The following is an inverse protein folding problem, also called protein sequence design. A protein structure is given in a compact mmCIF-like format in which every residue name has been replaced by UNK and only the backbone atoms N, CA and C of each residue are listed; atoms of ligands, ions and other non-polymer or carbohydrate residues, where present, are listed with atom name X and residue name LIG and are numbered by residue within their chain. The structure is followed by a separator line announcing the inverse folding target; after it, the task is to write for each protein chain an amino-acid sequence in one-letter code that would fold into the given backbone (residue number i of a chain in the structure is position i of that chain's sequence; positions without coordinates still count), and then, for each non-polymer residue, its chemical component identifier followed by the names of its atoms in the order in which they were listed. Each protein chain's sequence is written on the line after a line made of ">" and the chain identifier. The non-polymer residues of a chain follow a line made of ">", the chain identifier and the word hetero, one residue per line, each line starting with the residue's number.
data_IF_165705424674
#
_entry.id   IF_165705424674
#
_cell.length_a   1.000
_cell.length_b   1.000
_cell.length_c   1.000
_cell.angle_alpha   90.00
_cell.angle_beta   90.00
_cell.angle_gamma   90.00
#
_symmetry.space_group_name_H-M   'P 1'
#
loop_
_entity.id
_entity.type
_entity.pdbx_description
1 polymer ?
#
# COMPACT_ATOMS: atom_id res chain seq x y z
N UNK A 1 -3.27 4.58 -9.00
CA UNK A 1 -1.61 4.56 -9.12
C UNK A 1 -1.43 5.94 -7.93
N UNK A 2 -1.29 7.21 -9.02
CA UNK A 2 -0.60 8.30 -8.49
C UNK A 2 -1.39 8.76 -7.05
N UNK A 3 -2.67 8.49 -6.71
CA UNK A 3 -3.35 8.89 -5.29
C UNK A 3 -2.52 7.86 -4.49
N UNK A 4 -2.74 6.93 -4.85
CA UNK A 4 -2.17 5.85 -3.62
C UNK A 4 -0.83 5.95 -3.21
N UNK A 5 -0.20 5.70 -4.24
CA UNK A 5 1.61 6.46 -4.13
C UNK A 5 1.84 7.62 -3.13
N UNK A 6 0.97 9.02 -3.87
CA UNK A 6 0.96 9.87 -3.18
C UNK A 6 1.16 10.05 -1.45
N UNK A 7 -0.37 9.14 -1.29
CA UNK A 7 -0.76 9.10 0.34
C UNK A 7 0.30 8.28 0.65
N UNK A 8 0.91 7.15 0.20
CA UNK A 8 1.83 6.53 1.58
C UNK A 8 3.24 7.25 1.40
N UNK A 9 3.53 7.97 0.57
CA UNK A 9 5.18 8.75 0.42
C UNK A 9 4.78 9.94 1.88
N UNK A 10 3.34 10.12 1.34
CA UNK A 10 2.92 11.59 2.17
C UNK A 10 2.67 10.98 3.77
N UNK A 11 2.04 9.53 4.02
CA UNK A 11 2.33 8.76 5.23
C UNK A 11 3.66 8.24 5.62
N UNK A 12 4.88 8.06 5.11
CA UNK A 12 5.72 7.67 5.36
C UNK A 12 6.90 8.56 5.35
N UNK A 13 6.88 9.94 5.03
CA UNK A 13 7.27 11.49 4.98
C UNK A 13 6.87 11.67 6.52
N UNK A 14 5.49 11.69 6.95
CA UNK A 14 5.52 12.27 8.27
C UNK A 14 5.49 11.15 9.36
N UNK A 15 6.10 9.77 9.26
CA UNK A 15 6.32 8.72 10.08
C UNK A 15 8.26 9.22 10.34
N UNK A 16 8.43 9.50 9.05
CA UNK A 16 10.03 9.62 9.47
C UNK A 16 10.19 10.74 10.13
N UNK A 17 9.62 11.73 9.81
CA UNK A 17 10.21 13.30 10.43
C UNK A 17 9.76 13.29 11.70
N UNK A 18 8.35 12.87 12.21
CA UNK A 18 7.79 13.05 13.46
C UNK A 18 7.19 11.78 13.58
N UNK A 19 7.77 10.88 14.24
CA UNK A 19 7.27 9.60 14.38
C UNK A 19 6.39 10.09 15.83
N UNK A 20 6.54 10.92 16.68
CA UNK A 20 5.73 11.02 18.21
C UNK A 20 4.15 11.63 17.53
N UNK A 21 4.20 12.79 16.77
CA UNK A 21 2.73 12.55 15.97
C UNK A 21 2.21 11.89 15.02
N UNK A 22 2.78 10.76 14.41
CA UNK A 22 2.43 9.84 13.25
C UNK A 22 1.77 8.62 14.51
N UNK A 23 2.54 8.43 15.54
CA UNK A 23 2.04 7.18 16.80
C UNK A 23 1.10 7.61 17.38
N UNK A 24 0.99 9.03 17.78
CA UNK A 24 -0.27 9.40 18.78
C UNK A 24 -1.52 9.41 17.67
N UNK A 25 -1.33 9.77 16.54
CA UNK A 25 -2.61 9.71 15.75
C UNK A 25 -3.14 8.62 15.09
N UNK A 26 -2.16 7.94 14.63
CA UNK A 26 -2.53 6.67 13.71
C UNK A 26 -2.10 5.66 13.82
N UNK A 27 -1.12 5.19 14.49
CA UNK A 27 0.09 4.04 15.08
C UNK A 27 -0.43 4.27 16.34
N UNK A 28 -1.22 4.52 17.04
CA UNK A 28 -1.37 4.53 18.67
C UNK A 28 -1.37 2.41 19.15
N UNK A 29 -0.41 1.82 18.62
CA UNK A 29 -1.11 0.41 19.42
C UNK A 29 0.21 -0.07 20.40
N UNK A 30 -0.34 -0.11 21.63
CA UNK A 30 0.68 -0.62 22.43
C UNK A 30 1.47 0.71 23.34
N UNK A 31 2.73 0.47 23.66
CA UNK A 31 4.24 1.05 23.76
C UNK A 31 4.54 1.82 22.66
N UNK A 32 4.51 3.28 23.13
CA UNK A 32 5.55 3.93 21.81
C UNK A 32 6.74 3.35 21.63
N UNK A 33 7.09 3.54 20.13
CA UNK A 33 8.53 2.59 19.88
C UNK A 33 8.48 3.15 18.33
N UNK A 34 9.68 4.58 18.18
CA UNK A 34 10.02 5.63 17.01
C UNK A 34 10.81 4.62 15.37
N UNK A 35 11.18 3.06 16.57
CA UNK A 35 12.00 2.40 15.21
C UNK A 35 11.06 1.48 14.51
N UNK A 36 10.17 1.63 15.04
CA UNK A 36 8.92 0.27 13.82
C UNK A 36 8.26 1.50 13.09
N UNK A 37 8.17 2.66 13.67
CA UNK A 37 7.52 4.10 12.96
C UNK A 37 8.33 4.35 11.74
N UNK A 38 9.32 4.23 12.07
CA UNK A 38 10.77 4.26 10.79
C UNK A 38 10.75 3.15 10.02
N UNK A 39 10.51 1.96 10.53
CA UNK A 39 10.62 0.90 9.47
C UNK A 39 9.56 0.89 8.77
N UNK A 40 8.17 1.46 9.62
CA UNK A 40 6.89 1.32 8.28
C UNK A 40 6.95 2.40 7.63
N UNK A 41 7.97 3.54 8.05
CA UNK A 41 7.82 4.84 7.60
C UNK A 41 8.62 4.18 5.42
N UNK A 42 9.48 3.84 6.37
CA UNK A 42 10.86 3.58 4.79
C UNK A 42 10.22 2.54 3.56
N UNK A 43 9.34 1.56 4.46
CA UNK A 43 7.99 0.70 3.80
C UNK A 43 7.54 1.31 2.89
N UNK A 44 6.42 2.41 3.33
CA UNK A 44 5.89 3.19 3.10
C UNK A 44 6.07 3.97 1.79
N UNK A 45 7.04 4.70 1.87
CA UNK A 45 7.79 5.66 0.68
C UNK A 45 8.40 4.39 0.08
N UNK A 46 8.56 3.39 0.46
CA UNK A 46 9.37 2.36 -0.46
C UNK A 46 8.13 2.20 -1.74
N UNK A 47 6.78 1.17 -1.01
CA UNK A 47 5.75 1.05 -2.31
C UNK A 47 5.03 2.53 -2.98
N UNK A 48 4.70 3.49 -1.92
CA UNK A 48 4.58 4.20 -2.34
C UNK A 48 5.14 5.34 -4.46
N UNK A 49 6.74 5.27 -3.92
CA UNK A 49 6.85 5.43 -5.00
C UNK A 49 7.00 4.77 -5.92
N UNK A 50 7.15 3.38 -5.95
CA UNK A 50 6.55 1.85 -6.71
C UNK A 50 5.53 2.33 -7.03
N UNK A 51 4.66 2.72 -6.83
CA UNK A 51 3.11 2.61 -7.29
C UNK A 51 3.24 4.50 -8.28
N UNK A 52 4.14 5.32 -8.16
CA UNK A 52 4.09 6.83 -8.58
C UNK A 52 4.97 6.83 -10.00
N UNK A 53 6.07 5.47 -9.52
CA UNK A 53 7.49 5.06 -11.05
C UNK A 53 6.27 4.19 -11.89
N UNK A 54 5.53 3.27 -10.97
CA UNK A 54 4.25 2.32 -11.89
C UNK A 54 3.24 3.14 -12.56
N UNK A 55 2.88 4.10 -12.10
CA UNK A 55 1.97 5.46 -12.97
C UNK A 55 2.56 5.93 -14.06
N UNK A 56 3.86 5.92 -14.61
CA UNK A 56 4.59 6.69 -15.32
C UNK A 56 4.92 5.70 -16.54
N UNK A 57 5.43 4.07 -16.21
CA UNK A 57 6.02 3.39 -16.51
C UNK A 57 4.79 1.83 -16.66
N UNK A 58 4.22 1.84 -17.96
CA UNK A 58 2.75 0.94 -18.17
C UNK A 58 3.20 -0.92 -17.93
N UNK A 59 4.25 -1.06 -18.16
CA UNK A 59 4.63 -2.18 -17.93
C UNK A 59 5.05 -2.22 -16.40
N UNK A 60 5.20 -1.51 -15.69
CA UNK A 60 5.34 -1.54 -14.35
C UNK A 60 3.77 -1.53 -13.45
N UNK A 61 2.88 -1.32 -13.66
CA UNK A 61 1.58 -0.76 -13.51
C UNK A 61 0.98 -2.37 -12.51
N UNK A 62 1.19 -3.76 -13.08
CA UNK A 62 0.42 -4.42 -12.29
C UNK A 62 1.37 -5.02 -11.29
N UNK A 63 2.96 -5.43 -11.67
CA UNK A 63 3.81 -5.75 -10.40
C UNK A 63 3.32 -4.74 -9.37
N UNK A 64 3.65 -3.26 -9.02
CA UNK A 64 3.56 -2.58 -8.55
C UNK A 64 2.25 -2.17 -7.57
N UNK A 65 1.38 -2.56 -8.09
CA UNK A 65 0.07 -2.52 -7.89
C UNK A 65 -0.32 -3.53 -6.78
N UNK A 66 0.46 -4.77 -7.22
CA UNK A 66 0.29 -6.51 -6.91
C UNK A 66 0.89 -6.19 -5.66
N UNK A 67 2.49 -5.64 -5.53
CA UNK A 67 3.27 -5.72 -4.27
C UNK A 67 2.88 -4.74 -3.04
N UNK A 68 2.17 -3.81 -3.46
CA UNK A 68 1.54 -2.82 -2.34
C UNK A 68 0.19 -3.13 -1.45
N UNK A 69 -0.51 -3.90 -2.49
CA UNK A 69 -1.79 -4.82 -2.43
C UNK A 69 -1.31 -5.81 -1.20
N UNK A 70 -0.45 -6.47 -1.69
CA UNK A 70 0.33 -7.53 -0.22
C UNK A 70 0.56 -6.99 0.53
N UNK A 71 1.82 -5.89 0.52
CA UNK A 71 2.15 -5.48 1.73
C UNK A 71 1.09 -5.08 2.67
N UNK A 72 0.07 -3.88 1.58
CA UNK A 72 -0.49 -3.29 2.69
C UNK A 72 -1.81 -4.04 3.15
N UNK A 73 -1.87 -5.29 2.51
CA UNK A 73 -2.64 -6.46 3.11
C UNK A 73 -2.46 -7.37 4.38
N UNK A 74 -0.97 -7.36 4.16
CA UNK A 74 -0.21 -7.95 5.60
C UNK A 74 -0.68 -7.07 6.73
N UNK A 75 0.20 -6.03 6.20
CA UNK A 75 -0.14 -4.72 7.47
C UNK A 75 -1.49 -4.53 7.73
N UNK A 76 -2.68 -4.55 7.05
CA UNK A 76 -3.61 -4.76 7.83
C UNK A 76 -4.18 -6.27 8.62
N UNK A 77 -3.52 -7.15 8.40
CA UNK A 77 -3.65 -8.36 8.94
C UNK A 77 -3.19 -7.88 10.19
N UNK A 78 -1.72 -7.39 10.48
CA UNK A 78 -1.52 -7.13 11.52
C UNK A 78 -2.24 -6.33 12.54
N UNK A 79 -2.87 -5.64 12.03
CA UNK A 79 -3.85 -4.21 12.55
C UNK A 79 -4.80 -5.18 13.26
N UNK A 80 -5.60 -6.17 12.47
CA UNK A 80 -6.80 -6.74 12.93
C UNK A 80 -6.37 -7.56 14.11
N UNK A 81 -5.16 -8.51 13.76
CA UNK A 81 -4.32 -9.10 15.10
C UNK A 81 -4.16 -8.62 16.39
N UNK A 82 -3.41 -7.37 15.92
CA UNK A 82 -3.38 -5.96 16.80
C UNK A 82 -4.31 -4.97 18.04
N UNK A 83 -5.68 -5.56 17.74
CA UNK A 83 -6.34 -4.73 17.10
C UNK A 83 -6.87 -4.06 18.61
N UNK A 84 -6.91 -5.07 19.90
CA UNK A 84 -7.24 -4.87 20.95
C UNK A 84 -5.84 -3.95 21.95
N UNK A 85 -4.91 -3.49 21.31
CA UNK A 85 -3.63 -2.85 21.74
C UNK A 85 -4.20 -1.50 21.05
N UNK A 86 -5.34 -1.00 20.49
CA UNK A 86 -5.36 0.08 19.83
C UNK A 86 -5.74 1.46 21.23
N UNK A 87 -5.22 2.59 21.60
CA UNK A 87 -5.88 3.59 22.66
C UNK A 87 -6.98 3.81 22.64
N UNK A 88 -7.93 3.77 21.16
CA UNK A 88 -9.40 3.79 21.12
C UNK A 88 -9.49 2.85 20.69
N UNK A 89 -11.30 2.77 20.72
CA UNK A 89 -12.29 1.43 20.75
C UNK A 89 -12.48 1.72 19.29
N UNK A 90 -12.10 3.15 18.56
CA UNK A 90 -12.46 3.40 17.12
C UNK A 90 -11.53 2.79 16.50
N UNK A 91 -9.88 3.67 16.76
CA UNK A 91 -8.98 3.83 15.88
C UNK A 91 -8.37 2.45 15.38
N UNK A 92 -8.69 1.33 16.40
CA UNK A 92 -8.35 0.16 15.63
C UNK A 92 -9.37 -0.90 14.60
N UNK A 93 -10.67 -0.67 15.17
CA UNK A 93 -11.55 -0.96 13.42
C UNK A 93 -11.39 -0.54 12.16
N UNK A 94 -11.18 1.48 12.33
CA UNK A 94 -10.93 2.12 11.62
C UNK A 94 -9.81 1.90 10.43
N UNK A 95 -8.65 1.66 11.44
CA UNK A 95 -7.40 1.05 10.49
C UNK A 95 -7.67 0.22 9.55
N UNK A 96 -8.20 -0.67 10.22
CA UNK A 96 -8.31 -2.58 9.82
C UNK A 96 -9.32 -2.24 8.12
N UNK A 97 -10.28 -2.02 8.44
CA UNK A 97 -11.09 -1.23 7.33
C UNK A 97 -10.65 -0.73 5.85
N UNK A 98 -9.72 0.49 6.58
CA UNK A 98 -8.79 1.07 5.40
C UNK A 98 -8.08 0.45 5.32
N UNK A 99 -7.27 -0.30 5.58
CA UNK A 99 -6.10 -1.15 5.22
C UNK A 99 -6.62 -2.03 4.31
N UNK A 100 -7.84 -2.83 4.70
CA UNK A 100 -8.33 -3.62 4.09
C UNK A 100 -9.02 -3.24 2.75
N UNK A 101 -9.97 -2.53 2.65
CA UNK A 101 -10.41 -1.62 1.78
C UNK A 101 -9.31 -1.17 0.60
N UNK A 102 -8.20 -0.82 1.13
CA UNK A 102 -6.98 -0.30 0.11
C UNK A 102 -6.44 -1.51 -0.38
N UNK A 103 -6.07 -2.34 0.27
CA UNK A 103 -5.44 -3.81 -0.19
C UNK A 103 -6.45 -4.17 -1.46
N UNK A 104 -7.86 -4.20 -1.18
CA UNK A 104 -9.00 -4.55 -2.13
C UNK A 104 -8.50 -3.87 -3.09
N UNK A 105 -8.66 -2.63 -3.14
CA UNK A 105 -8.81 -1.59 -4.63
C UNK A 105 -7.38 -1.84 -5.29
N UNK A 106 -6.45 -2.05 -4.59
CA UNK A 106 -4.83 -2.25 -5.12
C UNK A 106 -4.93 -3.37 -5.86
N UNK A 107 -5.46 -4.53 -5.52
CA UNK A 107 -5.44 -6.04 -5.67
C UNK A 107 -6.43 -5.83 -6.83
N UNK A 108 -7.70 -5.21 -7.39
CA UNK A 108 -8.85 -5.02 -8.13
C UNK A 108 -7.75 -4.68 -9.40
N UNK A 109 -7.35 -3.32 -9.17
CA UNK A 109 -6.29 -2.07 -10.48
C UNK A 109 -5.55 -3.37 -10.53
N UNK A 110 -4.70 -4.01 -9.76
CA UNK A 110 -3.38 -4.52 -10.30
C UNK A 110 -3.39 -5.63 -11.68
N UNK A 111 -4.99 -6.60 -11.06
CA UNK A 111 -5.53 -7.45 -11.55
C UNK A 111 -5.90 -7.82 -12.81
N UNK A 112 -6.32 -6.10 -13.17
CA UNK A 112 -7.22 -5.26 -14.26
C UNK A 112 -5.91 -5.01 -14.78
N UNK A 113 -4.72 -4.39 -14.51
CA UNK A 113 -3.92 -4.25 -15.07
C UNK A 113 -2.57 -5.20 -16.36
N UNK A 114 -3.00 -6.45 -15.03
CA UNK A 114 -2.18 -7.25 -15.34
C UNK A 114 -2.76 -8.21 -16.94
N UNK A 115 -4.28 -8.11 -16.07
CA UNK A 115 -5.08 -8.86 -17.93
C UNK A 115 -5.10 -8.32 -19.07
N UNK A 116 -4.67 -6.94 -19.25
CA UNK A 116 -4.43 -5.93 -20.03
C UNK A 116 -3.28 -6.18 -21.06
N UNK A 117 -2.78 -6.01 -20.40
CA UNK A 117 -0.89 -6.27 -20.45
C UNK A 117 -0.78 -7.72 -21.61
N UNK A 118 -1.55 -8.52 -21.07
CA UNK A 118 -1.53 -10.37 -21.13
C UNK A 118 -2.44 -10.50 -22.54
N UNK A 119 -3.83 -9.30 -22.87
CA UNK A 119 -4.44 -9.36 -24.05
C UNK A 119 -3.64 -8.55 -25.42
N UNK A 120 -3.03 -7.61 -24.50
CA UNK A 120 -2.30 -6.92 -25.90
C UNK A 120 -1.22 -7.47 -26.23
N UNK A 121 -0.26 -8.37 -25.59
CA UNK A 121 1.12 -9.05 -26.33
C UNK A 121 0.32 -10.29 -26.79
N UNK A 122 -1.00 -10.78 -26.43
CA UNK A 122 -1.86 -12.11 -27.25
C UNK A 122 -1.67 -11.52 -28.74
N UNK A 123 -2.61 -10.35 -28.73
CA UNK A 123 -3.36 -9.60 -30.13
C UNK A 123 -2.02 -9.55 -30.82
N UNK A 124 -0.82 -8.86 -30.16
CA UNK A 124 0.47 -8.54 -31.02
C UNK A 124 1.35 -9.87 -31.61
N UNK A 125 1.03 -10.93 -31.16
CA UNK A 125 1.79 -12.36 -31.36
C UNK A 125 0.86 -13.08 -32.24
N UNK A 126 -0.38 -12.67 -32.79
CA UNK A 126 -1.34 -13.00 -33.91
C UNK A 126 -1.27 -12.51 -35.11
N UNK A 127 -1.18 -11.21 -34.73
CA UNK A 127 -0.68 -10.26 -35.98
C UNK A 127 0.66 -10.46 -36.70
N UNK A 128 1.48 -10.94 -35.71
CA UNK A 128 3.17 -11.15 -36.75
C UNK A 128 3.28 -12.78 -37.52
N UNK A 129 1.93 -13.72 -37.03
CA UNK A 129 1.77 -14.82 -37.31
C UNK A 129 0.78 -14.87 -38.79
N UNK A 130 0.56 -14.31 -39.01
CA UNK A 130 -0.45 -13.36 -40.39
C UNK A 130 0.59 -12.70 -41.27
#
# INVERSE_FOLDING_TARGET
>A
MAVFGAVFVGLGIWGASDPASFGSTIANFGVYNPHLIHDYAVCSITFGTGLLLGWRAPEWRAPTLILAAIWNGLHGYFHIVDMDMANTKFLGPVEAILLCSTSAVLAVLGIREWRRINRSNAEHQEMREQ
#
